data_IF_203699635450
#
_entry.id   IF_203699635450
#
_cell.length_a   1.000
_cell.length_b   1.000
_cell.length_c   1.000
_cell.angle_alpha   90.00
_cell.angle_beta   90.00
_cell.angle_gamma   90.00
#
_symmetry.space_group_name_H-M   'P 1'
#
loop_
_entity.id
_entity.type
_entity.pdbx_description
1 polymer ?
#
# COMPACT_ATOMS: atom_id res chain seq x y z
N UNK A 1 -11.79 -3.42 13.34
CA UNK A 1 -12.78 -2.29 13.00
C UNK A 1 -12.30 -0.71 13.25
N UNK A 2 -10.60 -0.44 14.09
CA UNK A 2 -10.37 0.88 14.63
C UNK A 2 -9.45 0.81 13.26
N UNK A 3 -8.45 -0.07 12.37
CA UNK A 3 -8.21 0.06 11.37
C UNK A 3 -9.32 0.12 10.24
N UNK A 4 -9.99 -0.19 9.94
CA UNK A 4 -11.15 0.10 8.68
C UNK A 4 -11.45 2.01 8.72
N UNK A 5 -11.65 2.20 10.22
CA UNK A 5 -11.94 3.75 10.36
C UNK A 5 -10.89 4.51 9.88
N UNK A 6 -9.40 4.66 10.02
CA UNK A 6 -8.17 5.28 9.66
C UNK A 6 -8.03 5.10 8.45
N UNK A 7 -8.01 4.29 7.35
CA UNK A 7 -8.20 3.88 5.74
C UNK A 7 -9.05 4.45 5.30
N UNK A 8 -10.77 4.46 5.63
CA UNK A 8 -11.43 5.43 5.48
C UNK A 8 -11.76 6.71 5.74
N UNK A 9 -10.81 7.51 6.48
CA UNK A 9 -10.37 8.94 6.66
C UNK A 9 -9.45 9.09 5.75
N UNK A 10 -8.32 8.20 5.98
CA UNK A 10 -7.19 8.82 4.71
C UNK A 10 -7.87 8.69 2.99
N UNK A 11 -9.08 7.85 2.32
CA UNK A 11 -9.01 7.72 1.38
C UNK A 11 -9.91 9.19 1.49
N UNK A 12 -10.54 9.76 2.63
CA UNK A 12 -11.46 10.91 2.23
C UNK A 12 -10.80 12.40 2.27
N UNK A 13 -9.50 12.13 3.50
CA UNK A 13 -8.69 12.96 3.02
C UNK A 13 -7.84 12.90 1.65
N UNK A 14 -7.50 12.06 1.47
CA UNK A 14 -6.73 12.44 0.04
C UNK A 14 -7.49 12.62 -1.58
N UNK A 15 -8.95 12.21 -1.37
CA UNK A 15 -9.65 12.79 -2.35
C UNK A 15 -10.14 13.98 -2.62
N UNK A 16 -10.33 14.70 -1.24
CA UNK A 16 -11.22 15.75 -0.59
C UNK A 16 -9.77 17.37 -0.55
N UNK A 17 -8.74 16.47 0.05
CA UNK A 17 -7.91 17.64 0.28
C UNK A 17 -6.04 17.40 -0.81
N UNK A 18 -6.23 15.93 -1.02
CA UNK A 18 -4.89 15.65 -2.04
C UNK A 18 -3.70 16.33 -0.71
N UNK A 19 -3.94 15.39 0.65
CA UNK A 19 -3.22 16.09 1.57
C UNK A 19 -3.64 15.29 2.85
N UNK A 20 -3.11 13.99 3.21
CA UNK A 20 -3.68 13.34 4.38
C UNK A 20 -2.64 13.97 5.86
N UNK A 21 -3.42 14.17 6.55
CA UNK A 21 -2.63 14.43 7.88
C UNK A 21 -1.33 13.27 8.05
N UNK A 22 -0.24 13.42 8.36
CA UNK A 22 0.55 12.84 8.20
C UNK A 22 0.76 11.99 9.45
N UNK A 23 0.07 12.34 11.12
CA UNK A 23 -0.22 11.38 12.10
C UNK A 23 -0.86 10.23 11.74
N UNK A 24 -1.59 10.42 10.90
CA UNK A 24 -2.99 8.96 10.36
C UNK A 24 -1.93 8.02 10.27
N UNK A 25 -0.58 7.87 9.67
CA UNK A 25 -0.16 6.93 9.30
C UNK A 25 0.91 5.91 10.29
N UNK A 26 1.75 6.98 10.97
CA UNK A 26 2.20 6.21 12.33
C UNK A 26 0.87 5.93 13.28
N UNK A 27 -0.42 6.04 13.40
CA UNK A 27 -1.11 5.80 13.85
C UNK A 27 -1.80 4.23 13.57
N UNK A 28 -2.17 4.08 11.93
CA UNK A 28 -2.51 2.89 11.12
C UNK A 28 -1.61 1.83 11.26
N UNK A 29 -0.44 2.33 11.36
CA UNK A 29 0.54 1.21 11.08
C UNK A 29 1.00 0.39 12.95
N UNK A 30 0.63 1.74 13.85
CA UNK A 30 0.37 1.04 15.25
C UNK A 30 -0.73 0.36 15.41
N UNK A 31 -1.90 1.11 14.67
CA UNK A 31 -2.93 0.12 14.48
C UNK A 31 -2.92 -1.83 14.04
N UNK A 32 -2.32 -1.75 13.30
CA UNK A 32 -2.15 -2.96 12.53
C UNK A 32 -0.79 -4.02 12.85
N UNK A 33 0.07 -3.19 13.47
CA UNK A 33 1.03 -3.39 14.41
C UNK A 33 0.12 -4.79 15.96
N UNK A 34 -0.68 -3.92 16.47
CA UNK A 34 -1.41 -4.56 17.70
C UNK A 34 -2.23 -5.78 17.23
N UNK A 35 -3.31 -5.25 15.72
CA UNK A 35 -3.74 -6.18 15.63
C UNK A 35 -3.34 -7.78 14.99
N UNK A 36 -1.81 -7.13 14.69
CA UNK A 36 -1.13 -8.49 13.88
C UNK A 36 -0.36 -9.33 14.94
N UNK A 37 -0.18 -8.63 16.32
CA UNK A 37 0.15 -9.28 17.55
C UNK A 37 -1.04 -10.47 18.25
N UNK A 38 -2.28 -9.68 18.13
CA UNK A 38 -3.43 -10.53 18.65
C UNK A 38 -3.79 -11.61 17.89
N UNK A 39 -3.44 -11.32 16.52
CA UNK A 39 -3.76 -12.88 15.46
C UNK A 39 -3.05 -13.40 16.30
N UNK A 40 -2.39 -13.96 16.94
CA UNK A 40 -1.17 -15.09 17.05
C UNK A 40 -0.05 -15.06 16.35
N UNK A 41 0.30 -14.24 15.91
CA UNK A 41 1.65 -13.79 15.21
C UNK A 41 2.21 -13.05 16.03
N UNK A 42 3.73 -13.93 16.63
CA UNK A 42 4.37 -13.73 17.80
C UNK A 42 5.41 -12.01 16.96
N UNK A 43 5.66 -10.93 17.80
CA UNK A 43 5.68 -9.48 17.50
C UNK A 43 7.12 -9.97 16.75
N UNK A 44 8.08 -10.42 17.24
CA UNK A 44 9.08 -11.06 16.03
C UNK A 44 9.00 -11.02 14.67
N UNK A 45 8.14 -11.99 14.49
CA UNK A 45 7.54 -12.51 13.02
C UNK A 45 6.91 -11.44 12.24
N UNK A 46 6.32 -10.61 12.84
CA UNK A 46 5.42 -9.41 12.16
C UNK A 46 6.27 -8.62 12.05
N UNK A 47 6.94 -7.81 13.14
CA UNK A 47 8.46 -7.26 12.60
C UNK A 47 9.25 -7.06 11.72
N UNK A 48 9.60 -8.86 11.51
CA UNK A 48 10.30 -9.42 10.19
C UNK A 48 9.69 -9.27 8.99
N UNK A 49 8.26 -9.33 8.89
CA UNK A 49 7.36 -9.13 7.54
C UNK A 49 7.63 -7.59 7.27
N UNK A 50 7.09 -6.60 8.68
CA UNK A 50 7.17 -4.98 7.98
C UNK A 50 8.26 -4.99 7.36
N UNK A 51 9.70 -5.31 8.55
CA UNK A 51 11.13 -5.12 7.66
C UNK A 51 11.16 -5.39 6.35
N UNK A 52 11.24 -6.40 6.10
CA UNK A 52 11.56 -6.99 4.42
C UNK A 52 10.70 -6.43 3.34
N UNK A 53 9.14 -5.93 3.52
CA UNK A 53 8.71 -4.96 2.89
C UNK A 53 8.87 -3.79 2.72
N UNK A 54 9.46 -3.45 4.21
CA UNK A 54 9.98 -1.67 3.82
C UNK A 54 11.16 -1.73 3.21
N UNK A 55 11.63 -3.09 3.35
CA UNK A 55 13.56 -2.66 2.41
C UNK A 55 12.64 -3.27 1.08
N UNK A 56 11.63 -3.61 0.26
CA UNK A 56 10.98 -3.41 -1.15
C UNK A 56 11.01 -2.79 -1.25
N UNK A 57 10.18 -2.09 -0.44
CA UNK A 57 9.82 -0.37 -1.22
C UNK A 57 11.15 0.39 -0.96
N UNK A 58 11.46 0.51 -0.28
CA UNK A 58 13.07 1.22 -0.14
C UNK A 58 13.70 1.18 -1.34
N UNK A 59 14.04 -0.43 -1.66
CA UNK A 59 14.84 -0.71 -2.98
C UNK A 59 13.96 -0.28 -4.47
N UNK A 60 12.62 -0.19 -4.46
CA UNK A 60 11.83 -0.27 -5.12
C UNK A 60 12.18 1.50 -5.76
N UNK A 61 11.49 2.26 -4.74
CA UNK A 61 11.89 3.88 -4.68
C UNK A 61 13.34 4.17 -4.96
N UNK A 62 14.49 3.72 -4.38
CA UNK A 62 15.70 3.63 -5.24
C UNK A 62 15.59 3.50 -6.48
N UNK A 63 15.57 2.25 -7.14
CA UNK A 63 15.30 1.96 -8.41
C UNK A 63 14.63 2.89 -9.20
N UNK A 64 13.51 3.28 -9.07
CA UNK A 64 12.61 4.37 -9.54
C UNK A 64 13.71 5.58 -9.85
N UNK A 65 14.00 5.77 -8.60
CA UNK A 65 14.71 7.22 -8.51
C UNK A 65 16.13 7.16 -9.89
N UNK A 66 16.99 6.05 -9.38
CA UNK A 66 17.75 6.32 -9.73
C UNK A 66 17.36 6.43 -11.46
N UNK A 67 16.82 5.56 -11.95
CA UNK A 67 15.92 5.36 -13.27
C UNK A 67 15.60 6.68 -14.12
N UNK A 68 14.80 7.32 -13.25
CA UNK A 68 14.58 8.61 -13.07
C UNK A 68 15.47 10.09 -13.67
N UNK A 69 16.40 9.78 -12.65
CA UNK A 69 17.54 10.42 -12.61
C UNK A 69 18.05 10.45 -13.97
N UNK A 70 18.54 9.02 -13.79
CA UNK A 70 19.80 8.97 -15.38
C UNK A 70 19.11 9.87 -16.72
N UNK A 71 17.03 9.50 -17.08
CA UNK A 71 16.33 9.72 -18.06
C UNK A 71 16.62 10.77 -17.76
N UNK A 72 16.01 12.15 -16.47
CA UNK A 72 16.32 13.43 -16.83
C UNK A 72 17.44 14.10 -16.99
N UNK A 73 18.41 13.79 -16.27
CA UNK A 73 20.02 13.83 -16.13
C UNK A 73 19.98 14.95 -15.14
N UNK A 74 19.62 15.37 -14.33
CA UNK A 74 19.04 15.59 -12.70
C UNK A 74 18.40 14.57 -11.30
N UNK A 75 18.94 14.98 -10.44
CA UNK A 75 18.36 13.83 -9.07
C UNK A 75 16.88 14.63 -9.07
N UNK A 76 15.95 13.39 -9.65
CA UNK A 76 14.33 13.67 -9.37
C UNK A 76 14.17 13.20 -7.67
N UNK A 77 13.49 13.93 -7.06
CA UNK A 77 13.01 12.74 -5.95
C UNK A 77 11.42 12.53 -6.80
N UNK A 78 11.53 11.60 -6.26
CA UNK A 78 10.39 10.67 -6.78
C UNK A 78 9.01 10.75 -5.86
N UNK A 79 9.58 11.56 -5.03
CA UNK A 79 8.43 11.11 -3.26
C UNK A 79 7.94 12.60 -3.29
N UNK A 80 8.48 13.85 -4.32
CA UNK A 80 8.52 15.43 -4.36
C UNK A 80 7.26 15.28 -5.80
N UNK A 81 7.65 14.21 -6.75
CA UNK A 81 7.33 14.82 -8.10
C UNK A 81 6.41 13.91 -8.28
N UNK A 82 6.07 12.25 -8.30
CA UNK A 82 5.58 10.86 -8.78
C UNK A 82 4.49 10.80 -7.82
N UNK A 83 4.83 10.41 -6.81
CA UNK A 83 4.04 9.25 -5.49
C UNK A 83 4.01 10.30 -4.14
N UNK A 84 4.23 11.43 -4.21
CA UNK A 84 4.19 11.89 -2.94
C UNK A 84 4.21 11.34 -1.82
N UNK A 85 4.47 12.05 -0.70
CA UNK A 85 4.93 11.39 0.61
C UNK A 85 3.64 10.58 1.33
N UNK A 86 2.89 10.66 1.35
CA UNK A 86 0.94 10.17 1.34
C UNK A 86 1.45 8.50 1.03
N UNK A 87 1.62 8.58 -0.55
CA UNK A 87 1.72 7.16 -0.88
C UNK A 87 2.53 6.58 -0.15
N UNK A 88 3.98 6.83 0.03
CA UNK A 88 4.76 6.30 0.66
C UNK A 88 4.35 6.12 1.96
N UNK A 89 3.81 6.72 2.67
CA UNK A 89 3.64 6.85 4.18
C UNK A 89 2.38 5.31 4.13
N UNK A 90 1.55 5.74 3.26
CA UNK A 90 0.67 4.66 2.82
C UNK A 90 1.14 3.39 3.09
N UNK A 91 1.88 2.76 1.95
CA UNK A 91 2.75 1.68 1.91
C UNK A 91 3.50 1.39 2.90
N UNK A 92 4.62 1.93 3.28
CA UNK A 92 5.10 1.83 4.70
C UNK A 92 3.95 1.49 6.14
N UNK A 93 2.55 1.93 6.24
CA UNK A 93 1.96 1.62 7.43
C UNK A 93 1.43 -0.06 7.32
N UNK A 94 1.15 -0.55 5.83
CA UNK A 94 0.11 -1.41 5.31
C UNK A 94 1.43 -2.71 5.03
N UNK A 95 2.95 -2.38 5.23
CA UNK A 95 3.59 -3.55 5.34
C UNK A 95 3.85 -4.50 6.51
N UNK A 96 3.18 -4.32 7.40
CA UNK A 96 3.20 -4.67 8.76
C UNK A 96 1.74 -6.14 8.56
N UNK A 97 0.74 -5.76 7.56
CA UNK A 97 -0.42 -6.59 7.17
C UNK A 97 0.08 -7.77 6.43
N UNK A 98 1.15 -7.92 5.86
CA UNK A 98 1.43 -8.80 4.69
C UNK A 98 2.86 -9.62 4.41
N UNK A 99 2.71 -11.02 4.37
CA UNK A 99 4.19 -11.35 3.61
C UNK A 99 4.31 -10.67 2.50
N UNK A 100 5.95 -11.16 2.20
CA UNK A 100 6.30 -10.62 0.94
C UNK A 100 5.61 -10.71 -0.13
N UNK A 101 5.49 -11.93 -0.63
CA UNK A 101 5.18 -12.36 -2.04
C UNK A 101 3.55 -11.51 -1.71
N UNK A 102 2.60 -12.03 -0.40
CA UNK A 102 1.37 -10.55 -1.08
C UNK A 102 1.33 -9.26 -1.14
N UNK A 103 2.25 -9.01 -0.28
CA UNK A 103 2.85 -7.60 -0.40
C UNK A 103 2.98 -7.13 -1.95
N UNK A 104 4.09 -7.56 -3.00
CA UNK A 104 3.97 -7.36 -4.03
C UNK A 104 2.63 -7.82 -4.96
N UNK A 105 1.86 -8.79 -5.07
CA UNK A 105 0.78 -8.65 -5.56
C UNK A 105 0.06 -7.70 -5.11
N UNK A 106 -0.39 -7.75 -3.79
CA UNK A 106 -1.42 -6.31 -3.40
C UNK A 106 -0.62 -4.81 -4.13
N UNK A 107 0.09 -4.65 -3.76
CA UNK A 107 1.47 -3.26 -4.54
C UNK A 107 1.13 -3.19 -6.02
N UNK A 108 1.24 -4.50 -6.72
CA UNK A 108 1.11 -4.59 -7.90
C UNK A 108 -0.14 -4.18 -8.90
N UNK A 109 -0.93 -4.75 -8.18
CA UNK A 109 -2.19 -5.33 -8.65
C UNK A 109 -3.06 -4.21 -7.98
N UNK A 110 -2.97 -3.30 -7.04
CA UNK A 110 -3.73 -1.95 -6.50
C UNK A 110 -3.08 -1.11 -7.63
N UNK A 111 -1.65 -0.44 -7.91
CA UNK A 111 -1.11 -0.10 -8.80
C UNK A 111 -2.05 0.28 -10.11
N UNK A 112 -1.90 -0.83 -10.48
CA UNK A 112 -3.19 -1.00 -11.90
C UNK A 112 -4.39 -0.99 -11.66
N UNK A 113 -4.99 -0.93 -10.55
CA UNK A 113 -6.35 -0.80 -10.17
C UNK A 113 -6.55 0.74 -10.57
N UNK A 114 -5.35 1.20 -9.55
CA UNK A 114 -5.88 3.06 -9.25
C UNK A 114 -5.19 3.09 -11.16
N UNK A 115 -4.41 2.80 -11.49
CA UNK A 115 -4.06 3.71 -13.05
C UNK A 115 -4.99 3.59 -13.87
N UNK A 116 -5.76 1.98 -13.99
CA UNK A 116 -6.76 1.62 -14.49
C UNK A 116 -8.23 2.54 -14.74
N UNK A 117 -8.70 2.85 -13.01
CA UNK A 117 -9.95 3.22 -12.39
C UNK A 117 -9.79 4.80 -12.82
N UNK A 118 -8.48 5.25 -11.95
CA UNK A 118 -8.01 7.03 -12.55
C UNK A 118 -7.84 7.24 -13.94
N UNK A 119 -7.40 6.48 -14.80
CA UNK A 119 -7.41 6.40 -16.46
C UNK A 119 -8.45 6.79 -17.25
N UNK A 120 -9.38 5.78 -16.24
CA UNK A 120 -10.74 6.23 -17.42
C UNK A 120 -11.81 7.17 -16.66
N UNK A 121 -11.64 7.35 -15.07
CA UNK A 121 -12.28 8.52 -14.91
C UNK A 121 -11.67 10.21 -15.44
N UNK A 122 -10.26 9.89 -15.82
CA UNK A 122 -10.00 11.14 -16.16
C UNK A 122 -9.77 11.36 -17.78
N UNK A 123 -10.48 10.25 -18.57
CA UNK A 123 -10.84 9.56 -19.86
C UNK A 123 -12.14 10.52 -20.43
N UNK A 124 -13.66 9.79 -19.35
CA UNK A 124 -14.64 10.69 -19.65
C UNK A 124 -15.04 11.91 -18.82
N UNK A 125 -14.13 12.62 -17.57
CA UNK A 125 -13.74 13.63 -16.95
C UNK A 125 -13.46 14.98 -18.27
N UNK A 126 -14.00 15.89 -18.85
CA UNK A 126 -13.91 17.26 -19.14
C UNK A 126 -12.73 17.80 -18.05
N UNK A 127 -12.14 17.65 -16.88
CA UNK A 127 -11.73 18.01 -16.16
C UNK A 127 -10.45 17.43 -16.03
N UNK A 128 -9.33 18.06 -17.09
CA UNK A 128 -7.82 16.91 -16.38
C UNK A 128 -6.92 17.67 -15.03
N UNK A 129 -7.40 16.79 -14.06
CA UNK A 129 -6.53 16.43 -12.60
C UNK A 129 -5.32 15.81 -13.03
N UNK A 130 -4.34 16.73 -12.16
CA UNK A 130 -3.20 16.70 -12.79
C UNK A 130 -2.33 15.96 -11.89
N UNK A 131 -3.29 15.58 -10.83
CA UNK A 131 -2.62 14.37 -9.59
C UNK A 131 -3.29 13.52 -9.29
N UNK A 132 -2.66 12.01 -9.25
CA UNK A 132 -3.51 10.81 -9.40
C UNK A 132 -3.82 10.75 -7.69
N UNK A 133 -4.75 10.84 -6.70
CA UNK A 133 -4.61 10.66 -6.07
C UNK A 133 -4.53 8.79 -5.24
N UNK A 134 -3.11 8.21 -5.33
CA UNK A 134 -2.70 6.90 -5.34
C UNK A 134 -3.49 6.42 -3.81
N UNK A 135 -2.43 7.43 -2.80
CA UNK A 135 -3.02 6.87 -1.47
C UNK A 135 -4.34 6.47 -0.49
N UNK A 136 -5.20 7.15 -1.50
CA UNK A 136 -6.67 7.08 -0.89
C UNK A 136 -7.49 5.81 -1.57
N UNK A 137 -6.95 5.81 -2.94
CA UNK A 137 -7.47 4.58 -3.93
C UNK A 137 -6.89 3.30 -3.22
N UNK A 138 -5.38 3.41 -3.17
CA UNK A 138 -5.06 1.79 -2.37
C UNK A 138 -5.48 1.91 -1.01
N UNK A 139 -5.71 2.57 0.17
CA UNK A 139 -6.08 2.55 1.31
C UNK A 139 -7.75 2.13 0.53
N UNK A 140 -8.37 2.38 -0.01
CA UNK A 140 -9.85 1.95 -0.36
C UNK A 140 -10.01 0.32 -0.81
N UNK A 141 -9.08 -0.19 -1.91
CA UNK A 141 -8.29 -1.32 -2.31
C UNK A 141 -8.13 -2.43 -1.11
N UNK A 142 -7.34 -1.52 -0.19
CA UNK A 142 -6.94 -2.26 1.47
C UNK A 142 -7.85 -2.51 1.88
N UNK A 143 -9.00 -1.63 2.41
CA UNK A 143 -10.24 -1.61 2.95
C UNK A 143 -11.05 -2.78 2.84
N UNK A 144 -10.85 -2.93 1.40
CA UNK A 144 -12.09 -4.16 0.99
C UNK A 144 -11.13 -5.51 1.09
N UNK A 145 -10.03 -5.76 1.03
CA UNK A 145 -8.97 -7.25 1.05
C UNK A 145 -9.10 -7.33 2.53
N UNK A 146 -9.07 -6.05 4.02
CA UNK A 146 -9.21 -6.40 5.23
C UNK A 146 -10.12 -6.94 5.71
N UNK A 147 -11.24 -6.32 4.67
CA UNK A 147 -12.86 -6.93 5.14
C UNK A 147 -12.91 -8.56 4.77
N UNK A 148 -12.14 -8.76 3.71
CA UNK A 148 -12.65 -9.85 3.09
C UNK A 148 -11.81 -11.22 3.89
N UNK A 149 -10.47 -10.61 4.64
CA UNK A 149 -9.89 -11.85 5.57
C UNK A 149 -10.87 -12.06 6.75
N UNK A 150 -11.97 -10.99 7.35
CA UNK A 150 -12.74 -11.30 8.04
C UNK A 150 -14.07 -12.39 8.02
N UNK A 151 -13.83 -12.47 6.49
CA UNK A 151 -14.71 -13.70 5.81
C UNK A 151 -14.47 -14.43 5.33
N UNK A 152 -13.13 -14.86 4.86
CA UNK A 152 -12.76 -15.86 4.51
C UNK A 152 -10.97 -16.05 5.16
N UNK A 153 -10.92 -16.50 6.38
CA UNK A 153 -9.71 -16.92 6.84
C UNK A 153 -9.10 -17.53 6.62
N UNK A 154 -9.13 -18.27 5.40
CA UNK A 154 -8.03 -19.16 4.37
C UNK A 154 -7.57 -18.19 4.13
N UNK A 155 -7.51 -16.67 3.74
CA UNK A 155 -6.96 -15.91 2.77
C UNK A 155 -6.42 -14.88 4.26
N UNK A 156 -5.06 -15.51 4.71
CA UNK A 156 -4.09 -15.37 5.44
C UNK A 156 -2.65 -14.16 5.01
N UNK A 157 -2.84 -12.92 4.96
CA UNK A 157 -2.25 -11.78 4.81
C UNK A 157 -0.80 -12.23 4.90
N UNK A 158 -0.67 -12.76 6.03
CA UNK A 158 0.56 -13.10 6.42
C UNK A 158 1.52 -14.37 6.13
N UNK A 159 0.88 -15.38 5.57
CA UNK A 159 1.04 -16.24 5.14
C UNK A 159 0.92 -16.22 3.08
N UNK A 160 2.31 -17.00 2.84
CA UNK A 160 2.47 -17.07 1.48
C UNK A 160 2.44 -18.41 0.63
N UNK A 161 1.98 -19.70 1.68
CA UNK A 161 1.67 -21.07 1.97
C UNK A 161 0.10 -21.14 0.35
N UNK A 162 -0.24 -20.50 0.55
CA UNK A 162 -1.55 -20.65 -0.61
C UNK A 162 -0.72 -20.15 -1.91
N UNK A 163 0.03 -19.33 -2.09
CA UNK A 163 0.53 -19.09 -3.25
C UNK A 163 1.58 -20.26 -3.81
N UNK A 164 2.34 -20.46 -2.76
CA UNK A 164 3.87 -21.51 -2.79
C UNK A 164 3.14 -23.03 -3.57
N UNK A 165 2.13 -23.58 -2.27
CA UNK A 165 1.80 -24.61 -2.39
C UNK A 165 0.99 -25.10 -4.00
N UNK A 166 0.10 -23.77 -4.62
CA UNK A 166 -0.34 -23.73 -6.16
C UNK A 166 0.80 -23.79 -7.00
N UNK A 167 2.14 -23.16 -6.85
CA UNK A 167 3.06 -23.13 -7.82
C UNK A 167 4.06 -24.06 -7.08
N UNK A 168 4.44 -24.97 -6.84
CA UNK A 168 4.40 -26.21 -6.57
C UNK A 168 4.32 -27.65 -6.78
N UNK A 169 2.92 -27.17 -7.24
CA UNK A 169 1.95 -28.65 -7.77
C UNK A 169 1.95 -28.81 -9.25
N UNK A 170 3.28 -27.95 -9.46
CA UNK A 170 3.32 -28.56 -11.29
C UNK A 170 4.68 -28.71 -11.52
#
# INVERSE_FOLDING_TARGET
MLVLIFLLIIFIEDMLSRSVHWFLFPMLYAALLITGYFSGNGLASVLQHSLYNTLFIVLQLVVLTVYFSIKSGKLTNIANGLLGWGDILLLISITVCFSLVNFVLFYTSSLIFVLLTWGMVNYFSKNKQQHIPLAGLQALVFSVLFIATWFHPAFDLNNDEWIINKLLIY
#
